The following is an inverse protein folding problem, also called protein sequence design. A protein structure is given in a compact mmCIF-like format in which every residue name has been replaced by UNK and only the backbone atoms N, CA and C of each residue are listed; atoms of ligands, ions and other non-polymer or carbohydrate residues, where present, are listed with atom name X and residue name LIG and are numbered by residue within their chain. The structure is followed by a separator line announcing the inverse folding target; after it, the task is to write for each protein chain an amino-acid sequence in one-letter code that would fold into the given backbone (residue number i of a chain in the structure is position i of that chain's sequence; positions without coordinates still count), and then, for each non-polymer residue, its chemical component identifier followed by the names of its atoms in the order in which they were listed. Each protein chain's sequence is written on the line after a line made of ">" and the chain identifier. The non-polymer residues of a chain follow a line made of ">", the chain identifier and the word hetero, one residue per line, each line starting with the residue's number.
data_IF_010197448168
#
_entry.id   IF_010197448168
#
_cell.length_a   1.000
_cell.length_b   1.000
_cell.length_c   1.000
_cell.angle_alpha   90.00
_cell.angle_beta   90.00
_cell.angle_gamma   90.00
#
_symmetry.space_group_name_H-M   'P 1'
#
loop_
_entity.id
_entity.type
_entity.pdbx_description
1 polymer ?
#
# COMPACT_ATOMS: atom_id res chain seq x y z
N UNK A 1 20.19 8.65 -7.89
CA UNK A 1 18.61 8.87 -8.72
C UNK A 1 19.67 10.51 -9.42
N UNK A 2 20.62 11.31 -9.70
CA UNK A 2 21.42 12.40 -9.79
C UNK A 2 21.54 12.25 -11.50
N UNK A 3 21.73 10.66 -11.21
CA UNK A 3 22.31 10.35 -12.67
C UNK A 3 21.39 9.07 -13.19
N UNK A 4 20.52 8.75 -13.05
CA UNK A 4 19.10 7.93 -13.71
C UNK A 4 18.02 8.11 -13.07
N UNK A 5 17.76 9.18 -12.43
CA UNK A 5 16.56 9.53 -12.00
C UNK A 5 16.06 10.36 -12.78
N UNK A 6 15.26 10.40 -12.57
CA UNK A 6 13.96 12.48 -12.82
C UNK A 6 13.65 13.33 -11.99
N UNK A 7 13.56 14.27 -12.65
CA UNK A 7 13.16 14.80 -11.36
C UNK A 7 11.83 14.87 -10.44
N UNK A 8 10.48 13.86 -11.34
CA UNK A 8 9.60 13.45 -10.65
C UNK A 8 9.75 12.04 -9.59
N UNK A 9 10.17 11.44 -10.02
CA UNK A 9 10.73 10.32 -9.02
C UNK A 9 11.96 10.92 -7.66
N UNK A 10 12.31 11.66 -8.19
CA UNK A 10 12.99 12.41 -6.65
C UNK A 10 12.01 13.22 -5.65
N UNK A 11 11.24 13.59 -6.56
CA UNK A 11 9.92 14.48 -5.94
C UNK A 11 8.79 13.24 -5.10
N UNK A 12 8.79 12.26 -5.79
CA UNK A 12 7.56 11.17 -5.00
C UNK A 12 8.98 10.90 -3.92
N UNK A 13 10.01 10.81 -4.32
CA UNK A 13 10.97 10.38 -2.99
C UNK A 13 10.61 11.04 -2.01
N UNK A 14 10.70 11.98 -1.97
CA UNK A 14 10.23 13.19 -0.81
C UNK A 14 9.05 13.18 -0.15
N UNK A 15 8.02 13.17 -1.28
CA UNK A 15 6.66 12.89 -0.31
C UNK A 15 6.52 11.85 0.33
N UNK A 16 7.07 10.34 -0.01
CA UNK A 16 6.91 9.23 0.77
C UNK A 16 7.62 9.34 2.25
N UNK A 17 8.92 9.40 2.05
CA UNK A 17 9.89 10.10 3.36
C UNK A 17 8.98 11.49 3.78
N UNK A 18 8.39 12.58 3.46
CA UNK A 18 7.69 13.11 4.35
C UNK A 18 6.13 12.73 5.08
N UNK A 19 5.85 11.69 4.51
CA UNK A 19 4.53 11.17 4.56
C UNK A 19 4.62 9.88 5.70
N UNK A 20 5.49 9.41 5.90
CA UNK A 20 6.23 8.77 7.08
C UNK A 20 6.39 9.50 8.34
N UNK A 21 7.18 10.78 7.87
CA UNK A 21 7.27 11.82 9.04
C UNK A 21 5.79 12.37 9.66
N UNK A 22 4.86 12.12 9.39
CA UNK A 22 4.10 12.49 9.18
C UNK A 22 2.69 11.81 9.97
N UNK A 23 2.74 10.12 9.44
CA UNK A 23 2.34 9.24 9.89
C UNK A 23 1.01 9.21 8.80
N UNK A 24 1.48 9.90 7.57
CA UNK A 24 0.22 9.78 6.34
C UNK A 24 0.58 8.17 5.89
N UNK A 25 -0.57 7.62 5.23
CA UNK A 25 -0.67 6.27 4.46
C UNK A 25 -0.50 7.16 3.15
N UNK A 26 0.15 6.39 1.95
CA UNK A 26 0.41 6.79 0.61
C UNK A 26 -0.05 5.40 0.03
N UNK A 27 -0.60 5.40 -1.09
CA UNK A 27 -1.48 4.75 -1.74
C UNK A 27 0.01 4.83 -3.41
N UNK A 28 0.35 3.68 -3.20
CA UNK A 28 1.10 3.86 -4.61
C UNK A 28 0.04 3.05 -6.02
N UNK A 29 0.26 3.81 -7.20
CA UNK A 29 -0.76 4.13 -8.59
C UNK A 29 0.26 2.64 -9.15
N UNK A 30 1.44 2.98 -10.18
CA UNK A 30 2.11 2.36 -11.27
C UNK A 30 3.26 1.85 -10.77
N UNK A 31 3.80 1.48 -11.89
CA UNK A 31 5.85 1.37 -12.26
C UNK A 31 6.28 2.07 -11.65
N UNK A 32 6.27 3.60 -11.91
CA UNK A 32 7.05 4.76 -11.25
C UNK A 32 6.81 5.20 -9.77
N UNK A 33 5.31 5.14 -9.44
CA UNK A 33 4.75 5.42 -7.55
C UNK A 33 6.32 3.94 -7.31
N UNK A 34 5.97 2.43 -7.76
CA UNK A 34 6.91 2.02 -6.92
C UNK A 34 8.11 1.92 -7.11
N UNK A 35 8.59 2.64 -8.16
CA UNK A 35 10.17 2.65 -8.21
C UNK A 35 10.25 3.38 -7.05
N UNK A 36 10.11 5.01 -7.26
CA UNK A 36 9.83 5.91 -6.11
C UNK A 36 10.28 5.05 -4.43
N UNK A 37 8.99 4.92 -4.14
CA UNK A 37 8.86 4.21 -3.65
C UNK A 37 10.22 3.18 -2.42
N UNK A 38 10.70 2.12 -3.84
CA UNK A 38 11.62 1.48 -3.48
C UNK A 38 13.19 2.06 -3.40
N UNK A 39 12.90 3.65 -3.74
CA UNK A 39 14.01 3.85 -3.75
C UNK A 39 13.96 4.67 -2.18
N UNK A 40 12.68 5.16 -1.76
CA UNK A 40 12.40 5.76 -0.65
C UNK A 40 13.01 4.67 0.72
N UNK A 41 12.85 3.41 0.28
CA UNK A 41 12.64 2.26 1.22
C UNK A 41 14.09 2.05 1.58
N UNK A 42 15.03 2.28 0.33
CA UNK A 42 16.55 2.59 0.97
C UNK A 42 17.07 3.17 1.46
N UNK A 43 16.40 4.15 1.10
CA UNK A 43 16.95 5.71 2.36
C UNK A 43 16.17 5.61 3.81
N UNK A 44 15.21 4.93 4.10
CA UNK A 44 14.27 4.71 5.35
C UNK A 44 13.71 3.02 5.19
N UNK A 45 13.41 1.99 5.72
CA UNK A 45 13.13 1.11 5.24
C UNK A 45 12.05 1.25 6.72
N UNK A 46 11.74 2.02 6.68
CA UNK A 46 10.26 2.15 8.04
C UNK A 46 8.82 2.56 7.22
N UNK A 47 9.06 3.47 5.96
CA UNK A 47 8.59 3.93 5.42
C UNK A 47 7.60 2.74 4.31
N UNK A 48 8.40 1.28 4.53
CA UNK A 48 7.17 0.57 4.04
C UNK A 48 6.08 -0.17 5.10
N UNK A 49 5.96 0.35 5.88
CA UNK A 49 4.42 0.40 6.66
C UNK A 49 3.45 1.55 6.70
N UNK A 50 3.96 2.83 5.60
CA UNK A 50 2.91 3.39 5.26
C UNK A 50 2.73 3.70 3.76
N UNK A 51 3.24 2.47 3.08
CA UNK A 51 2.74 2.12 1.12
C UNK A 51 1.41 0.92 1.74
N UNK A 52 0.66 1.68 0.25
CA UNK A 52 -0.13 0.85 0.06
C UNK A 52 -0.04 0.83 -1.12
N UNK A 53 0.14 -0.79 -1.70
CA UNK A 53 -0.30 -0.83 -3.59
C UNK A 53 -1.67 -1.07 -3.67
N UNK A 54 -1.77 -0.88 -4.85
CA UNK A 54 -3.09 -0.27 -5.12
C UNK A 54 -3.43 -1.52 -6.40
N UNK A 55 -2.26 -1.82 -7.16
CA UNK A 55 -2.62 -2.78 -8.58
C UNK A 55 -1.74 -3.51 -8.26
N UNK A 56 -1.29 -4.05 -9.38
CA UNK A 56 -0.55 -5.04 -10.28
C UNK A 56 -0.25 -4.25 -11.48
N UNK A 57 0.72 -3.46 -11.98
CA UNK A 57 0.67 -3.01 -13.11
C UNK A 57 0.60 -4.21 -14.28
N UNK A 58 0.83 -4.13 -15.54
CA UNK A 58 1.18 -4.67 -16.27
C UNK A 58 2.50 -4.61 -16.46
N UNK A 59 3.13 -3.91 -16.57
CA UNK A 59 4.74 -3.65 -16.78
C UNK A 59 5.44 -4.16 -15.81
N UNK A 60 6.12 -4.97 -16.37
CA UNK A 60 7.26 -5.52 -15.66
C UNK A 60 7.96 -4.95 -14.89
N UNK A 61 8.65 -3.84 -15.16
CA UNK A 61 9.35 -2.59 -14.05
C UNK A 61 8.12 -2.43 -12.68
N UNK A 62 7.21 -2.52 -12.72
CA UNK A 62 5.97 -2.55 -11.60
C UNK A 62 6.13 -3.51 -10.72
N UNK A 63 5.77 -4.87 -11.32
CA UNK A 63 5.79 -6.00 -10.66
C UNK A 63 7.29 -6.67 -9.65
N UNK A 64 8.42 -6.28 -10.78
CA UNK A 64 9.77 -5.86 -9.66
C UNK A 64 9.76 -5.26 -9.20
N UNK A 65 8.86 -4.18 -8.93
CA UNK A 65 8.95 -3.12 -7.32
C UNK A 65 8.78 -3.42 -6.09
N UNK A 66 7.03 -3.80 -6.60
CA UNK A 66 6.67 -4.35 -5.78
C UNK A 66 6.89 -5.72 -4.68
N UNK A 67 7.55 -6.59 -5.58
CA UNK A 67 7.62 -7.90 -4.66
C UNK A 67 9.18 -7.18 -4.06
N UNK A 68 9.78 -5.89 -4.75
CA UNK A 68 11.56 -5.65 -3.88
C UNK A 68 10.90 -5.18 -2.58
N UNK A 69 9.50 -4.54 -2.82
CA UNK A 69 8.84 -3.65 -1.87
C UNK A 69 8.81 -4.67 -0.35
N UNK A 70 8.21 -5.89 -1.08
CA UNK A 70 7.33 -6.52 -0.07
C UNK A 70 5.80 -6.49 -0.29
N UNK A 71 5.20 -5.44 -1.01
CA UNK A 71 3.98 -5.41 -0.86
C UNK A 71 2.77 -5.66 -1.63
N UNK A 72 1.64 -6.59 -0.94
CA UNK A 72 0.73 -7.05 -2.10
C UNK A 72 0.07 -6.48 -2.40
N UNK A 73 -0.19 -6.43 -3.83
CA UNK A 73 -1.28 -5.31 -4.43
C UNK A 73 -2.67 -5.82 -3.76
N UNK A 74 -3.74 -4.69 -4.16
CA UNK A 74 -5.12 -5.59 -3.65
C UNK A 74 -6.05 -5.84 -5.33
N UNK A 75 -5.16 -5.01 -6.41
CA UNK A 75 -5.80 -4.99 -7.45
C UNK A 75 -5.35 -5.97 -8.45
N UNK A 76 -5.64 -6.99 -9.30
CA UNK A 76 -5.12 -7.75 -10.32
C UNK A 76 -6.27 -7.53 -11.35
N UNK A 77 -6.17 -6.20 -12.04
CA UNK A 77 -6.62 -5.63 -13.24
C UNK A 77 -6.35 -5.27 -14.57
N UNK A 78 -5.27 -5.87 -15.23
CA UNK A 78 -4.46 -5.36 -16.14
C UNK A 78 -4.29 -4.67 -16.41
N UNK A 79 -4.22 -3.16 -15.20
CA UNK A 79 -4.13 -2.21 -15.19
C UNK A 79 -2.83 -1.65 -15.89
N UNK A 80 -2.63 -0.91 -17.19
CA UNK A 80 -1.84 -0.14 -17.64
C UNK A 80 -1.82 1.75 -18.20
N UNK A 81 -2.98 2.42 -17.82
CA UNK A 81 -3.00 3.32 -18.19
C UNK A 81 -2.27 4.56 -17.28
N UNK A 82 -2.08 4.06 -15.76
CA UNK A 82 -1.05 4.78 -15.47
C UNK A 82 -2.06 6.72 -14.78
N UNK A 83 -1.55 8.02 -14.39
CA UNK A 83 -2.35 9.00 -14.51
C UNK A 83 -3.01 8.38 -12.91
N UNK A 84 -2.47 7.87 -11.87
CA UNK A 84 -3.40 7.85 -10.86
C UNK A 84 -4.38 6.78 -10.84
N UNK A 85 -4.80 6.36 -11.40
CA UNK A 85 -5.80 5.45 -12.27
C UNK A 85 -6.36 4.38 -11.38
N UNK A 86 -5.07 3.69 -10.87
CA UNK A 86 -5.37 2.20 -10.02
C UNK A 86 -5.07 2.80 -8.48
N UNK A 87 -4.11 3.82 -7.97
CA UNK A 87 -4.25 4.52 -6.97
C UNK A 87 -6.31 5.10 -6.67
N UNK A 88 -6.68 5.93 -7.32
CA UNK A 88 -8.36 6.33 -7.48
C UNK A 88 -9.18 4.89 -6.83
N UNK A 89 -8.70 3.62 -7.84
CA UNK A 89 -9.33 2.28 -7.88
C UNK A 89 -9.62 2.02 -6.54
N UNK A 90 -8.17 2.30 -5.84
CA UNK A 90 -8.48 1.57 -4.15
C UNK A 90 -9.39 2.21 -3.08
N UNK A 91 -9.53 3.59 -3.13
CA UNK A 91 -10.07 4.50 -2.05
C UNK A 91 -11.49 3.85 -2.09
N UNK A 92 -12.34 3.91 -2.72
CA UNK A 92 -13.72 2.66 -2.85
C UNK A 92 -13.48 1.61 -1.88
N UNK A 93 -12.41 1.21 -2.24
CA UNK A 93 -12.25 -0.21 -1.40
C UNK A 93 -11.70 -0.37 0.05
N UNK A 94 -10.56 0.83 0.17
CA UNK A 94 -10.89 1.10 1.32
C UNK A 94 -11.90 2.09 2.04
N UNK A 95 -12.93 2.57 2.11
CA UNK A 95 -14.12 3.21 2.21
C UNK A 95 -14.72 2.34 3.01
N UNK A 96 -15.31 0.74 2.17
CA UNK A 96 -15.57 0.20 2.37
C UNK A 96 -15.18 -1.29 3.59
N UNK A 97 -13.89 -0.68 3.58
CA UNK A 97 -13.29 -1.81 4.59
C UNK A 97 -13.07 -0.95 6.06
N UNK A 98 -13.01 0.43 5.79
CA UNK A 98 -13.25 1.32 7.00
C UNK A 98 -14.38 1.31 7.36
N UNK A 99 -15.57 1.13 6.78
CA UNK A 99 -17.13 1.19 7.24
C UNK A 99 -17.25 0.05 7.64
N UNK A 100 -16.70 -0.74 7.19
CA UNK A 100 -16.79 -2.83 8.00
C UNK A 100 -16.22 -2.56 9.47
N UNK A 101 -14.79 -1.98 9.64
CA UNK A 101 -14.20 -2.03 10.46
C UNK A 101 -14.81 -1.09 11.71
N UNK A 102 -15.05 -0.24 11.68
CA UNK A 102 -15.96 0.89 12.37
C UNK A 102 -18.13 0.21 12.81
N UNK A 103 -18.25 0.01 11.78
CA UNK A 103 -19.67 -0.64 12.09
C UNK A 103 -20.38 -2.14 12.56
N UNK A 104 -18.96 -3.00 12.58
CA UNK A 104 -19.20 -4.39 12.40
C UNK A 104 -18.84 -4.52 14.44
N UNK A 105 -20.15 -5.48 14.57
CA UNK A 105 -20.00 -5.38 16.03
C UNK A 105 -19.02 -6.40 16.63
N UNK A 106 -18.16 -6.39 17.82
CA UNK A 106 -17.37 -7.06 18.23
C UNK A 106 -18.04 -8.24 18.57
N UNK A 107 -17.19 -9.38 18.99
CA UNK A 107 -17.51 -10.74 19.62
C UNK A 107 -18.19 -10.21 21.25
N UNK A 108 -17.52 -9.33 21.67
CA UNK A 108 -18.10 -8.71 22.99
C UNK A 108 -19.84 -7.84 22.61
N UNK A 109 -19.65 -7.10 21.62
CA UNK A 109 -20.83 -6.48 21.56
C UNK A 109 -22.15 -7.83 21.42
N UNK A 110 -21.72 -8.60 21.09
CA UNK A 110 -22.67 -9.80 20.14
C UNK A 110 -22.64 -11.10 21.23
N UNK A 111 -21.74 -10.82 22.38
CA UNK A 111 -22.07 -11.74 23.12
C UNK A 111 -21.14 -13.74 22.89
N UNK A 112 -20.29 -13.87 21.96
CA UNK A 112 -19.96 -14.51 21.09
C UNK A 112 -18.92 -14.83 21.93
N UNK A 113 -18.88 -16.06 22.10
CA UNK A 113 -16.93 -16.78 22.31
C UNK A 113 -15.81 -16.58 21.30
N UNK A 114 -14.65 -15.78 22.02
CA UNK A 114 -14.21 -15.84 20.82
C UNK A 114 -13.31 -17.24 20.16
N UNK A 115 -13.06 -16.77 18.32
CA UNK A 115 -12.92 -18.04 17.57
C UNK A 115 -11.46 -17.76 17.96
N UNK A 116 -11.03 -19.14 17.93
CA UNK A 116 -9.42 -19.07 17.98
C UNK A 116 -9.40 -20.04 16.92
N UNK A 117 -8.37 -19.65 15.68
CA UNK A 117 -7.96 -20.17 14.49
C UNK A 117 -7.78 -21.82 14.97
N UNK A 118 -6.73 -22.37 16.00
CA UNK A 118 -6.23 -23.75 16.41
C UNK A 118 -6.82 -24.19 17.25
N UNK A 119 -8.06 -23.54 17.84
CA UNK A 119 -8.80 -24.34 19.02
C UNK A 119 -8.00 -24.41 20.50
N UNK A 120 -7.25 -23.74 20.51
CA UNK A 120 -6.91 -22.74 22.16
C UNK A 120 -6.87 -21.44 21.92
N UNK A 121 -7.59 -21.17 23.45
CA UNK A 121 -7.58 -20.00 23.70
C UNK A 121 -6.52 -19.39 23.76
N UNK A 122 -6.31 -17.80 23.44
CA UNK A 122 -5.84 -16.95 23.47
C UNK A 122 -5.29 -16.25 25.33
N UNK A 123 -4.10 -16.61 25.81
CA UNK A 123 -3.81 -16.33 26.86
C UNK A 123 -3.84 -14.88 26.72
#
# INVERSE_FOLDING_TARGET
>A
LAELGGLEIAGMVGVFLGARQYQIPVVLDGAITCVAALVAMRMDAEIVDYLLASHVSEEASGRLALNALGLPAVIHGKLCLGEGSGAMMLFPLLDMTLSIYKNMGTFDDLSIETYSRDGKPEE
#
